data_IF_726352993109
#
_entry.id   IF_726352993109
#
_cell.length_a   1.000
_cell.length_b   1.000
_cell.length_c   1.000
_cell.angle_alpha   90.00
_cell.angle_beta   90.00
_cell.angle_gamma   90.00
#
_symmetry.space_group_name_H-M   'P 1'
#
loop_
_entity.id
_entity.type
_entity.pdbx_description
1 polymer ?
#
# COMPACT_ATOMS: atom_id res chain seq x y z
N UNK A 1 -2.84 2.87 -12.91
CA UNK A 1 -3.71 2.53 -13.78
C UNK A 1 -5.17 2.01 -13.24
N UNK A 2 -6.45 2.35 -13.27
CA UNK A 2 -7.18 0.97 -13.38
C UNK A 2 -7.40 -0.56 -13.80
N UNK A 3 -7.66 -1.26 -13.01
CA UNK A 3 -7.58 -2.59 -13.58
C UNK A 3 -9.05 -2.93 -14.90
N UNK A 4 -8.45 -3.23 -16.15
CA UNK A 4 -9.29 -3.24 -17.05
C UNK A 4 -10.64 -4.16 -16.51
N UNK A 5 -11.80 -3.28 -17.33
CA UNK A 5 -13.10 -3.89 -17.04
C UNK A 5 -13.66 -3.42 -15.77
N UNK A 6 -13.28 -3.05 -14.84
CA UNK A 6 -13.06 -2.31 -13.22
C UNK A 6 -14.12 -0.89 -14.02
N UNK A 7 -15.04 -0.74 -12.86
CA UNK A 7 -15.41 0.88 -13.41
C UNK A 7 -14.45 1.66 -12.66
N UNK A 8 -13.92 2.35 -13.41
CA UNK A 8 -13.17 3.63 -13.11
C UNK A 8 -12.98 4.59 -12.12
N UNK A 9 -14.43 4.76 -10.95
CA UNK A 9 -14.50 5.30 -10.18
C UNK A 9 -14.36 4.81 -9.11
N UNK A 10 -14.11 3.49 -9.15
CA UNK A 10 -13.71 2.76 -8.07
C UNK A 10 -12.14 2.54 -7.79
N UNK A 11 -11.51 3.14 -8.55
CA UNK A 11 -9.79 3.06 -8.55
C UNK A 11 -9.68 1.69 -8.07
N UNK A 12 -10.18 0.19 -8.76
CA UNK A 12 -9.54 -0.69 -8.57
C UNK A 12 -8.29 -1.25 -9.39
N UNK A 13 -7.10 -1.97 -8.92
CA UNK A 13 -5.98 -1.95 -9.44
C UNK A 13 -5.11 -2.99 -8.72
N UNK A 14 -4.30 -3.67 -9.53
CA UNK A 14 -3.68 -4.78 -8.73
C UNK A 14 -2.43 -4.65 -8.25
N UNK A 15 -2.05 -5.35 -7.04
CA UNK A 15 -0.79 -5.09 -6.33
C UNK A 15 0.35 -5.97 -6.47
N UNK A 16 1.60 -5.58 -6.51
CA UNK A 16 2.81 -6.36 -7.09
C UNK A 16 4.30 -6.01 -6.49
N UNK A 17 4.84 -6.76 -6.70
CA UNK A 17 6.57 -6.32 -6.19
C UNK A 17 7.01 -4.86 -6.42
N UNK A 18 6.52 -4.00 -7.75
CA UNK A 18 6.39 -3.10 -7.75
C UNK A 18 6.18 -2.56 -6.83
N UNK A 19 5.18 -2.40 -6.37
CA UNK A 19 4.49 -1.56 -5.11
C UNK A 19 4.87 -1.43 -4.32
N UNK A 20 5.40 -3.11 -3.34
CA UNK A 20 6.65 -3.23 -2.58
C UNK A 20 7.35 -2.64 -2.10
N UNK A 21 8.48 -2.42 -3.62
CA UNK A 21 9.64 -1.44 -3.75
C UNK A 21 9.23 0.10 -3.53
N UNK A 22 8.15 -0.03 -3.80
CA UNK A 22 7.24 1.83 -4.05
C UNK A 22 7.30 2.14 -2.38
N UNK A 23 6.62 1.38 -1.90
CA UNK A 23 6.36 1.43 -0.08
C UNK A 23 7.18 1.83 0.44
N UNK A 24 8.41 0.39 0.28
CA UNK A 24 9.73 0.50 1.30
C UNK A 24 10.64 1.38 1.05
N UNK A 25 10.64 2.06 -0.39
CA UNK A 25 11.91 3.38 -0.26
C UNK A 25 10.78 4.64 -0.10
N UNK A 26 9.40 4.78 -0.36
CA UNK A 26 8.74 6.04 0.54
C UNK A 26 9.24 5.81 1.98
N UNK A 27 8.86 4.49 2.85
CA UNK A 27 9.21 4.33 4.27
C UNK A 27 10.48 4.50 4.65
N UNK A 28 11.73 4.73 3.53
CA UNK A 28 13.28 4.63 3.90
C UNK A 28 13.23 6.24 3.35
N UNK A 29 12.61 7.17 2.74
CA UNK A 29 12.53 8.30 2.43
C UNK A 29 12.13 9.28 3.93
N UNK A 30 10.67 8.74 4.75
CA UNK A 30 10.07 9.26 5.41
C UNK A 30 10.89 8.88 7.26
N UNK A 31 11.49 7.72 7.19
CA UNK A 31 12.80 7.29 8.03
C UNK A 31 13.65 8.46 8.27
N UNK A 32 14.33 8.86 6.98
CA UNK A 32 15.02 9.75 6.77
C UNK A 32 15.38 11.16 7.35
N UNK A 33 13.76 11.47 7.21
CA UNK A 33 12.81 13.14 7.42
C UNK A 33 12.52 12.92 8.42
N UNK A 34 12.28 11.94 9.57
CA UNK A 34 11.54 11.88 10.18
C UNK A 34 11.53 13.22 11.56
N UNK A 35 12.51 13.77 11.57
CA UNK A 35 12.62 15.18 12.15
C UNK A 35 11.81 16.07 11.77
N UNK A 36 10.78 16.14 10.42
CA UNK A 36 10.27 16.86 9.87
C UNK A 36 8.67 15.77 9.64
N UNK A 37 9.06 15.13 8.74
CA UNK A 37 7.70 14.50 8.73
C UNK A 37 7.18 13.11 10.06
N UNK A 38 6.22 13.75 10.67
CA UNK A 38 5.84 12.96 11.73
C UNK A 38 4.87 11.90 11.37
N UNK A 39 4.17 11.78 9.98
CA UNK A 39 3.10 11.21 9.23
C UNK A 39 3.05 11.13 8.19
N UNK A 40 2.77 10.39 7.88
CA UNK A 40 1.97 9.39 6.76
C UNK A 40 0.63 8.43 6.72
N UNK A 41 0.38 9.01 5.11
CA UNK A 41 -0.96 7.95 5.08
C UNK A 41 -0.58 6.95 3.57
N UNK A 42 -0.89 5.74 3.39
CA UNK A 42 -0.86 5.35 2.35
C UNK A 42 -2.53 5.88 1.27
N UNK A 43 -2.28 5.61 0.18
CA UNK A 43 -3.91 5.65 -0.27
C UNK A 43 -3.78 4.34 -1.35
N UNK A 44 -4.68 3.37 -0.77
CA UNK A 44 -6.02 3.31 0.35
C UNK A 44 -5.84 1.96 0.79
N UNK A 45 -6.70 1.71 1.66
CA UNK A 45 -6.62 0.62 2.77
C UNK A 45 -6.94 -0.68 1.81
N UNK A 46 -8.12 -1.09 1.24
CA UNK A 46 -8.91 -2.17 1.26
C UNK A 46 -9.11 -1.94 -0.53
N UNK A 47 -9.06 -2.64 -1.59
CA UNK A 47 -9.11 -1.99 -3.12
C UNK A 47 -9.17 -1.21 -3.58
N UNK A 48 -8.88 -0.17 -3.08
CA UNK A 48 -8.66 1.14 -3.69
C UNK A 48 -7.40 1.80 -3.86
N UNK A 49 -6.51 1.90 -5.23
CA UNK A 49 -5.00 2.34 -5.51
C UNK A 49 -4.16 1.59 -5.10
N UNK A 50 -3.53 1.63 -4.04
CA UNK A 50 -2.29 1.20 -3.38
C UNK A 50 -2.60 0.30 -2.31
N UNK A 51 -3.58 -1.06 -2.19
CA UNK A 51 -4.41 -1.68 -1.25
C UNK A 51 -3.54 -2.26 -0.45
N UNK A 52 -3.31 -2.34 0.70
CA UNK A 52 -3.08 -3.47 1.76
C UNK A 52 -3.61 -4.72 1.58
N UNK A 53 -5.00 -4.87 1.47
CA UNK A 53 -6.03 -5.79 0.99
C UNK A 53 -7.25 -5.70 0.29
N UNK A 54 -7.03 -6.43 -0.83
CA UNK A 54 -7.87 -7.01 -2.08
C UNK A 54 -8.69 -8.01 -1.22
N UNK A 55 -10.03 -7.40 -1.76
CA UNK A 55 -11.38 -8.60 -1.09
C UNK A 55 -12.31 -8.73 -2.74
N UNK A 56 -13.25 -10.03 -2.86
CA UNK A 56 -13.99 -10.09 -3.35
C UNK A 56 -14.90 -11.36 -2.45
N UNK A 57 -16.23 -10.93 -2.15
CA UNK A 57 -16.94 -11.27 -1.56
C UNK A 57 -16.20 -11.81 0.32
N UNK A 58 -16.70 -12.94 0.45
CA UNK A 58 -15.57 -13.99 1.81
C UNK A 58 -14.26 -13.95 1.36
N UNK A 59 -13.57 -13.89 0.07
CA UNK A 59 -12.61 -14.19 -0.27
C UNK A 59 -11.58 -12.67 0.25
N UNK A 60 -10.35 -12.56 0.51
CA UNK A 60 -9.29 -11.98 1.11
C UNK A 60 -7.94 -12.41 0.59
N UNK A 61 -6.86 -11.49 0.17
CA UNK A 61 -5.60 -11.40 -0.08
C UNK A 61 -4.90 -10.19 0.28
N UNK A 62 -3.83 -10.75 1.12
CA UNK A 62 -2.81 -9.58 1.36
C UNK A 62 -1.57 -9.31 0.33
N UNK A 63 -2.11 -8.23 0.14
CA UNK A 63 -1.33 -7.78 -1.02
C UNK A 63 0.31 -7.72 -0.68
N UNK A 64 1.33 -7.60 -1.51
CA UNK A 64 2.92 -7.43 -1.41
C UNK A 64 3.24 -5.93 -0.52
N UNK A 65 2.70 -5.08 -0.52
CA UNK A 65 2.63 -3.52 -0.20
C UNK A 65 2.23 -4.11 0.90
N UNK A 66 0.98 -4.90 2.03
CA UNK A 66 0.77 -5.38 3.42
C UNK A 66 1.97 -5.96 3.41
N UNK A 67 2.59 -7.06 3.26
CA UNK A 67 4.16 -7.40 3.44
C UNK A 67 4.95 -6.13 3.85
N UNK A 68 5.11 -5.25 3.03
CA UNK A 68 6.09 -4.15 3.72
C UNK A 68 6.06 -3.25 4.89
N UNK A 69 4.61 -2.80 5.39
CA UNK A 69 4.23 -2.59 6.34
C UNK A 69 4.02 -3.19 7.30
N UNK A 70 3.85 -4.54 7.18
CA UNK A 70 4.34 -5.45 8.40
C UNK A 70 5.85 -5.52 8.83
N UNK A 71 6.53 -5.84 8.18
CA UNK A 71 8.49 -5.59 7.85
C UNK A 71 8.54 -4.73 8.52
N UNK A 72 7.78 -3.43 8.19
CA UNK A 72 8.42 -2.44 8.84
C UNK A 72 8.10 -1.87 10.20
N UNK A 73 7.01 -2.54 10.87
CA UNK A 73 6.26 -2.32 12.00
C UNK A 73 7.78 -2.31 13.24
N UNK A 74 8.60 -2.84 13.23
CA UNK A 74 9.55 -2.65 14.16
C UNK A 74 10.42 -1.33 13.87
N UNK A 75 10.22 -0.55 13.44
CA UNK A 75 10.80 1.00 12.56
C UNK A 75 9.72 1.81 13.55
N UNK A 76 8.57 1.78 13.87
CA UNK A 76 7.65 2.63 14.78
C UNK A 76 8.03 2.99 16.07
N UNK A 77 8.06 4.19 16.65
CA UNK A 77 8.44 4.54 17.80
C UNK A 77 8.38 6.05 18.09
#
# INVERSE_FOLDING_TARGET
EVEPGTNPGFLYQQNTTRDALVAAINYNIFNKYSDRIPMTNLAQLVNVLQALILTDGEQMVLTPTYYVVDLYQHHQG
#
